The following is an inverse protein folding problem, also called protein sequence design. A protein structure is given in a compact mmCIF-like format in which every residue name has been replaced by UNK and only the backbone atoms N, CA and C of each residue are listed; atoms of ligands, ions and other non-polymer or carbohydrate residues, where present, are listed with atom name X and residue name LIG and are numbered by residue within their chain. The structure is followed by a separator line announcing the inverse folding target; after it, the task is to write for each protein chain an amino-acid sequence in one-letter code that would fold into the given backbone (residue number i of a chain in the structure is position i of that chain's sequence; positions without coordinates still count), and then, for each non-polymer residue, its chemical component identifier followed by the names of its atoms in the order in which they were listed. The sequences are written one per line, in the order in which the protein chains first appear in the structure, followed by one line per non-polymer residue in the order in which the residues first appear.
data_IF_427153855221
#
_entry.id   IF_427153855221
#
_cell.length_a   1.000
_cell.length_b   1.000
_cell.length_c   1.000
_cell.angle_alpha   90.00
_cell.angle_beta   90.00
_cell.angle_gamma   90.00
#
_symmetry.space_group_name_H-M   'P 1'
#
loop_
_entity.id
_entity.type
_entity.pdbx_description
1 polymer ?
#
# COMPACT_ATOMS: atom_id res chain seq x y z
N UNK A 1 -19.03 8.73 4.22
CA UNK A 1 -18.75 6.96 4.56
C UNK A 1 -17.58 6.86 5.11
N UNK A 2 -16.98 5.91 6.62
CA UNK A 2 -15.98 6.22 7.02
C UNK A 2 -15.72 4.32 6.22
N UNK A 3 -14.93 4.71 6.32
CA UNK A 3 -13.76 3.03 5.24
C UNK A 3 -12.43 3.09 6.27
N UNK A 4 -12.83 1.54 6.65
CA UNK A 4 -11.47 0.96 7.49
C UNK A 4 -11.06 -0.62 6.81
N UNK A 5 -10.78 -0.94 7.87
CA UNK A 5 -10.27 -2.63 8.21
C UNK A 5 -10.56 -3.29 8.68
N UNK A 6 -11.40 -4.49 8.92
CA UNK A 6 -12.09 -5.30 9.60
C UNK A 6 -11.07 -6.34 9.97
N UNK A 7 -10.48 -6.01 11.25
CA UNK A 7 -9.56 -7.31 11.84
C UNK A 7 -10.15 -7.98 13.22
N UNK A 8 -10.93 -9.46 12.92
CA UNK A 8 -11.75 -10.36 13.25
C UNK A 8 -12.70 -9.58 14.25
N UNK A 9 -13.07 -9.03 15.04
CA UNK A 9 -13.92 -8.21 15.80
C UNK A 9 -13.41 -6.81 15.89
N UNK A 10 -12.51 -6.23 15.44
CA UNK A 10 -12.40 -5.24 15.85
C UNK A 10 -12.24 -4.19 14.00
N UNK A 11 -12.85 -3.16 14.25
CA UNK A 11 -12.69 -2.10 12.95
C UNK A 11 -11.72 -0.76 13.25
N UNK A 12 -10.78 -0.78 12.57
CA UNK A 12 -9.86 -0.31 12.40
C UNK A 12 -10.19 0.91 11.34
N UNK A 13 -11.09 2.38 11.40
CA UNK A 13 -11.08 3.19 10.82
C UNK A 13 -10.30 4.07 10.26
N UNK A 14 -9.69 3.96 8.84
CA UNK A 14 -8.98 4.70 7.59
C UNK A 14 -9.46 6.13 7.74
N UNK A 15 -10.61 6.53 7.73
CA UNK A 15 -11.62 7.83 7.17
C UNK A 15 -11.90 7.41 5.73
N UNK A 16 -11.46 8.59 5.35
CA UNK A 16 -12.09 8.24 3.75
C UNK A 16 -11.61 7.41 2.78
N UNK A 17 -13.22 6.89 2.05
CA UNK A 17 -12.40 5.88 0.76
C UNK A 17 -11.36 6.32 -0.14
N UNK A 18 -11.44 7.77 -0.34
CA UNK A 18 -10.74 8.31 -1.23
C UNK A 18 -9.13 8.41 -0.85
N UNK A 19 -9.11 8.59 0.65
CA UNK A 19 -8.23 8.67 0.78
C UNK A 19 -7.29 7.44 0.58
N UNK A 20 -8.21 6.24 0.81
CA UNK A 20 -7.14 4.74 1.04
C UNK A 20 -6.94 4.39 -0.63
N UNK A 21 -7.98 4.61 -1.26
CA UNK A 21 -8.08 4.40 -2.89
C UNK A 21 -6.84 4.91 -3.34
N UNK A 22 -6.36 6.61 -2.82
CA UNK A 22 -5.03 7.45 -3.13
C UNK A 22 -4.07 6.58 -3.03
N UNK A 23 -3.88 6.30 -1.53
CA UNK A 23 -2.90 5.63 -0.98
C UNK A 23 -2.60 4.03 -2.19
N UNK A 24 -3.33 3.43 -2.23
CA UNK A 24 -3.05 2.29 -3.15
C UNK A 24 -2.84 2.79 -4.41
N UNK A 25 -3.42 3.48 -5.07
CA UNK A 25 -2.97 3.88 -6.23
C UNK A 25 -1.31 4.54 -6.50
N UNK A 26 -0.84 5.44 -5.20
CA UNK A 26 0.48 5.76 -5.53
C UNK A 26 1.67 5.09 -4.98
N UNK A 27 0.95 3.65 -4.42
CA UNK A 27 1.88 2.40 -3.86
C UNK A 27 1.87 1.67 -5.47
N UNK A 28 0.84 1.38 -6.23
CA UNK A 28 1.02 0.90 -7.51
C UNK A 28 1.65 1.30 -8.33
N UNK A 29 1.60 2.61 -8.86
CA UNK A 29 2.23 3.52 -9.37
C UNK A 29 3.82 3.76 -9.56
N UNK A 30 4.07 3.51 -8.21
CA UNK A 30 6.37 3.65 -7.84
C UNK A 30 6.52 2.36 -8.04
N UNK A 31 5.87 1.28 -8.01
CA UNK A 31 5.82 -0.17 -7.77
C UNK A 31 5.95 -1.37 -8.85
N UNK A 32 4.42 -0.58 -9.52
CA UNK A 32 4.07 -1.60 -10.49
C UNK A 32 4.05 -1.16 -11.58
N UNK A 33 4.53 -1.13 -12.91
CA UNK A 33 4.20 0.25 -13.69
C UNK A 33 3.26 -0.38 -14.93
N UNK A 34 2.99 -1.99 -14.37
CA UNK A 34 1.60 -2.89 -15.50
C UNK A 34 0.22 -3.16 -15.06
N UNK A 35 0.02 -3.13 -13.78
CA UNK A 35 -1.26 -3.43 -13.61
C UNK A 35 -1.41 -3.18 -11.90
N UNK A 36 -2.31 -2.80 -11.00
CA UNK A 36 -3.13 -2.71 -9.82
C UNK A 36 -2.89 -4.77 -9.63
N UNK A 37 -1.67 -4.97 -8.67
CA UNK A 37 -1.87 -5.95 -7.82
C UNK A 37 -1.15 -7.06 -9.00
N UNK A 38 0.14 -7.25 -9.32
CA UNK A 38 0.74 -7.56 -10.45
C UNK A 38 1.85 -8.20 -9.62
N UNK A 39 2.46 -7.47 -8.63
CA UNK A 39 3.92 -7.42 -8.00
C UNK A 39 3.27 -8.06 -6.69
N UNK A 40 1.99 -7.26 -5.71
CA UNK A 40 1.74 -7.53 -4.93
C UNK A 40 0.23 -7.67 -4.59
N UNK A 41 -0.39 -8.51 -4.96
CA UNK A 41 -1.34 -9.43 -5.22
C UNK A 41 -2.15 -9.82 -3.75
N UNK A 42 -1.17 -10.02 -2.71
CA UNK A 42 -2.00 -10.26 -1.01
C UNK A 42 -2.32 -8.80 -0.98
N UNK A 43 -1.76 -7.77 -0.70
CA UNK A 43 -1.89 -6.09 -0.39
C UNK A 43 -3.07 -5.58 -1.14
N UNK A 44 -3.03 -5.83 -2.81
CA UNK A 44 -3.59 -5.08 -3.36
C UNK A 44 -5.32 -5.85 -4.51
N UNK A 45 -5.08 -7.35 -3.93
CA UNK A 45 -6.65 -8.12 -4.35
C UNK A 45 -7.11 -8.52 -2.75
N UNK A 46 -5.88 -9.31 -2.27
CA UNK A 46 -6.67 -9.95 -0.77
C UNK A 46 -6.93 -8.88 0.27
N UNK A 47 -5.74 -7.70 0.61
CA UNK A 47 -6.42 -6.76 1.65
C UNK A 47 -7.40 -5.55 0.73
N UNK A 48 -7.61 -4.55 -0.06
CA UNK A 48 -8.18 -4.32 -0.49
C UNK A 48 -9.27 -4.64 -0.63
N UNK A 49 -9.82 -5.77 -1.83
CA UNK A 49 -10.85 -5.98 -2.37
C UNK A 49 -11.33 -7.33 -2.11
N UNK A 50 -10.29 -8.00 -1.31
CA UNK A 50 -11.50 -9.24 -0.59
C UNK A 50 -10.71 -9.31 0.70
N UNK A 51 -10.25 -10.44 1.19
CA UNK A 51 -9.97 -10.88 2.65
C UNK A 51 -8.76 -11.09 2.84
N UNK A 52 -7.70 -10.93 3.50
CA UNK A 52 -6.25 -11.62 3.42
C UNK A 52 -5.93 -12.26 5.06
N UNK A 53 -5.50 -13.54 4.43
CA UNK A 53 -5.51 -14.52 5.36
C UNK A 53 -4.76 -14.48 6.41
N UNK A 54 -4.66 -15.56 7.33
CA UNK A 54 -3.57 -14.63 8.51
C UNK A 54 -2.07 -15.30 8.54
N UNK A 55 -2.07 -16.19 7.62
CA UNK A 55 -1.38 -17.34 6.96
C UNK A 55 -0.43 -16.50 6.36
N UNK A 56 -0.71 -15.81 5.86
CA UNK A 56 -0.02 -14.99 4.74
C UNK A 56 0.60 -13.96 5.23
N UNK A 57 0.47 -13.37 6.51
CA UNK A 57 0.31 -12.13 7.03
C UNK A 57 1.79 -11.86 7.15
N UNK A 58 2.86 -12.95 7.43
CA UNK A 58 3.76 -12.12 7.18
C UNK A 58 4.83 -12.33 5.52
N UNK A 59 3.91 -12.63 4.57
CA UNK A 59 4.46 -12.52 3.45
C UNK A 59 4.00 -10.72 3.01
N UNK A 60 2.74 -10.49 3.60
CA UNK A 60 1.91 -9.09 3.84
C UNK A 60 3.26 -7.91 3.75
N UNK A 61 3.82 -8.64 5.27
CA UNK A 61 4.75 -7.61 5.96
C UNK A 61 5.42 -7.21 5.44
N UNK A 62 6.53 -8.43 4.97
CA UNK A 62 7.65 -8.13 3.92
C UNK A 62 7.48 -7.36 2.44
N UNK A 63 6.09 -7.93 2.26
CA UNK A 63 5.87 -6.59 1.06
C UNK A 63 5.39 -5.59 1.34
N UNK A 64 5.31 -4.75 2.29
CA UNK A 64 4.70 -3.54 2.59
C UNK A 64 6.12 -3.01 2.99
N UNK A 65 7.15 -3.80 4.03
CA UNK A 65 8.59 -3.05 3.82
C UNK A 65 9.31 -2.81 3.26
N UNK A 66 9.11 -3.94 1.55
CA UNK A 66 9.84 -3.84 0.35
C UNK A 66 9.00 -2.41 0.04
N UNK A 67 8.23 -2.06 -0.08
CA UNK A 67 7.42 -1.01 -0.84
C UNK A 67 7.80 0.70 -0.09
N UNK A 68 7.49 0.05 1.19
CA UNK A 68 8.54 1.61 2.18
C UNK A 68 9.76 1.55 1.75
N UNK A 69 10.89 0.93 1.80
CA UNK A 69 12.41 1.17 1.61
C UNK A 69 12.24 1.83 -0.18
N UNK A 70 11.02 1.25 -1.06
CA UNK A 70 11.02 2.21 -2.74
C UNK A 70 10.69 3.45 -2.24
N UNK A 71 9.84 3.69 -1.81
CA UNK A 71 9.36 4.95 -1.71
C UNK A 71 10.09 5.87 -0.94
N UNK A 72 10.92 5.32 0.29
CA UNK A 72 11.38 6.33 0.70
C UNK A 72 12.72 6.72 0.00
N UNK A 73 12.82 5.31 -0.74
CA UNK A 73 14.46 5.96 -1.80
C UNK A 73 13.73 7.17 -2.59
N UNK A 74 12.71 7.05 -3.12
CA UNK A 74 12.36 7.87 -4.27
C UNK A 74 12.21 9.30 -3.71
N UNK A 75 11.84 9.32 -2.37
CA UNK A 75 11.61 10.38 -1.48
C UNK A 75 12.53 11.22 -1.42
N UNK A 76 13.99 10.86 -0.70
CA UNK A 76 15.24 11.07 -0.65
C UNK A 76 15.71 11.38 -2.21
N UNK A 77 15.79 10.61 -3.26
CA UNK A 77 15.95 11.05 -4.39
C UNK A 77 15.53 12.77 -4.78
N UNK A 78 13.80 12.59 -5.09
CA UNK A 78 13.49 13.61 -5.21
C UNK A 78 13.52 15.23 -4.70
N UNK A 79 13.94 14.79 -3.13
CA UNK A 79 14.28 15.65 -2.20
C UNK A 79 16.15 16.28 -2.69
N UNK A 80 16.64 14.93 -3.08
CA UNK A 80 17.94 16.06 -3.60
C UNK A 80 18.18 16.58 -4.37
N UNK A 81 17.23 16.02 -5.37
CA UNK A 81 17.03 16.46 -7.27
C UNK A 81 16.41 18.14 -7.09
N UNK A 82 15.12 18.18 -6.13
CA UNK A 82 14.71 19.79 -6.07
C UNK A 82 15.45 21.07 -5.15
N UNK A 83 16.59 20.08 -4.67
CA UNK A 83 17.39 21.21 -4.08
C UNK A 83 18.41 21.80 -4.88
N UNK A 84 19.03 21.51 -5.84
CA UNK A 84 19.99 22.00 -7.07
C UNK A 84 19.11 22.23 -7.97
N UNK A 85 17.79 22.76 -8.07
CA UNK A 85 17.61 23.56 -9.25
C UNK A 85 16.88 24.75 -8.12
#
# INVERSE_FOLDING_TARGET
MAVGFKVDIFFYETGNPDFLYSFFSTMSYHTESECWGTKYPLLMKNLYFDKLRWEDTEEVLQNVEEIRKILREEVTVNAYTRRFL
#
